data_IF_933351282512
#
_entry.id   IF_933351282512
#
_cell.length_a   1.000
_cell.length_b   1.000
_cell.length_c   1.000
_cell.angle_alpha   90.00
_cell.angle_beta   90.00
_cell.angle_gamma   90.00
#
_symmetry.space_group_name_H-M   'P 1'
#
loop_
_entity.id
_entity.type
_entity.pdbx_description
1 polymer ?
#
# COMPACT_ATOMS: atom_id res chain seq x y z
N UNK A 1 -19.83 -17.93 47.32
CA UNK A 1 -20.44 -16.94 46.22
C UNK A 1 -20.08 -17.32 45.02
N UNK A 2 -21.60 -17.70 44.24
CA UNK A 2 -21.62 -18.09 43.32
C UNK A 2 -20.81 -17.33 42.08
N UNK A 3 -20.83 -16.06 42.75
CA UNK A 3 -20.81 -14.76 41.76
C UNK A 3 -19.26 -14.47 41.26
N UNK A 4 -18.15 -14.88 42.14
CA UNK A 4 -16.91 -15.41 42.14
C UNK A 4 -16.80 -16.35 40.82
N UNK A 5 -17.56 -17.55 40.95
CA UNK A 5 -16.85 -18.65 40.14
C UNK A 5 -17.49 -18.12 38.54
N UNK A 6 -19.06 -17.69 38.35
CA UNK A 6 -19.17 -16.88 36.90
C UNK A 6 -17.79 -16.09 36.75
N UNK A 7 -17.38 -15.12 37.51
CA UNK A 7 -17.05 -13.96 36.49
C UNK A 7 -15.79 -14.70 35.92
N UNK A 8 -14.80 -15.62 36.86
CA UNK A 8 -14.00 -16.61 36.86
C UNK A 8 -13.86 -17.35 35.26
N UNK A 9 -15.07 -18.15 35.02
CA UNK A 9 -16.01 -18.36 33.67
C UNK A 9 -15.59 -17.47 32.78
N UNK A 10 -16.43 -16.28 33.07
CA UNK A 10 -16.62 -15.39 32.15
C UNK A 10 -15.08 -14.84 31.55
N UNK A 11 -13.91 -14.43 32.62
CA UNK A 11 -13.29 -14.14 32.05
C UNK A 11 -12.15 -15.25 31.54
N UNK A 12 -12.59 -16.47 31.37
CA UNK A 12 -11.71 -17.57 30.49
C UNK A 12 -12.20 -17.44 29.13
N UNK A 13 -13.90 -17.43 29.18
CA UNK A 13 -14.40 -17.31 27.78
C UNK A 13 -13.83 -16.16 26.81
N UNK A 14 -14.12 -14.63 27.61
CA UNK A 14 -13.11 -13.38 26.93
C UNK A 14 -11.81 -13.86 26.55
N UNK A 15 -11.20 -14.10 27.48
CA UNK A 15 -9.48 -14.42 27.06
C UNK A 15 -9.37 -15.50 25.79
N UNK A 16 -10.35 -16.31 25.34
CA UNK A 16 -10.39 -17.49 24.59
C UNK A 16 -10.65 -16.83 23.36
N UNK A 17 -11.84 -16.26 23.71
CA UNK A 17 -11.91 -14.98 21.81
C UNK A 17 -11.33 -14.05 21.42
N UNK A 18 -10.17 -13.84 22.74
CA UNK A 18 -9.20 -12.41 22.62
C UNK A 18 -7.96 -13.26 21.59
N UNK A 19 -7.36 -14.17 22.18
CA UNK A 19 -7.06 -15.34 21.84
C UNK A 19 -7.20 -15.81 20.27
N UNK A 20 -8.33 -16.25 20.15
CA UNK A 20 -8.77 -16.17 18.44
C UNK A 20 -8.69 -15.50 17.63
N UNK A 21 -9.01 -13.71 18.18
CA UNK A 21 -9.03 -12.95 17.41
C UNK A 21 -7.77 -12.61 16.79
N UNK A 22 -6.27 -12.65 17.90
CA UNK A 22 -5.37 -12.22 17.36
C UNK A 22 -4.73 -13.83 16.23
N UNK A 23 -4.91 -14.64 16.33
CA UNK A 23 -4.37 -15.81 15.72
C UNK A 23 -5.25 -15.72 14.02
N UNK A 24 -6.19 -14.64 14.05
CA UNK A 24 -6.67 -14.89 12.32
C UNK A 24 -5.53 -14.60 11.42
N UNK A 25 -5.50 -15.68 10.41
CA UNK A 25 -4.67 -15.50 9.35
C UNK A 25 -4.90 -13.75 8.67
N UNK A 26 -3.89 -13.48 8.22
CA UNK A 26 -3.93 -12.18 7.87
C UNK A 26 -4.83 -12.59 6.12
N UNK A 27 -5.85 -12.12 6.03
CA UNK A 27 -7.05 -12.12 5.16
C UNK A 27 -6.30 -11.99 3.63
N UNK A 28 -5.78 -12.85 2.84
CA UNK A 28 -5.59 -12.37 1.59
C UNK A 28 -6.60 -12.36 1.06
N UNK A 29 -7.28 -10.69 0.48
CA UNK A 29 -8.80 -11.18 -0.14
C UNK A 29 -7.95 -11.39 -1.45
N UNK A 30 -8.92 -12.20 -2.06
CA UNK A 30 -8.66 -12.30 -3.69
C UNK A 30 -9.04 -12.07 -4.51
N UNK A 31 -8.22 -10.92 -5.37
CA UNK A 31 -8.89 -9.73 -6.39
C UNK A 31 -9.47 -10.21 -7.30
N UNK A 32 -10.27 -10.16 -8.32
CA UNK A 32 -10.78 -10.74 -9.45
C UNK A 32 -10.19 -9.59 -10.19
N UNK A 33 -9.13 -9.93 -11.21
CA UNK A 33 -8.39 -9.21 -12.12
C UNK A 33 -8.61 -9.27 -12.96
N UNK A 34 -8.62 -8.66 -14.39
CA UNK A 34 -9.02 -9.12 -15.85
C UNK A 34 -8.72 -10.13 -16.00
N UNK A 35 -9.48 -11.02 -16.94
CA UNK A 35 -8.63 -12.28 -18.49
C UNK A 35 -7.75 -11.54 -18.91
N UNK A 36 -6.42 -12.19 -19.33
CA UNK A 36 -5.51 -11.32 -20.33
C UNK A 36 -5.28 -10.23 -20.10
N UNK A 37 -4.34 -10.20 -18.94
CA UNK A 37 -3.23 -9.03 -18.26
C UNK A 37 -2.47 -9.25 -19.20
N UNK A 38 -1.53 -7.99 -19.07
CA UNK A 38 -0.24 -7.59 -19.75
C UNK A 38 0.69 -7.07 -19.04
N UNK A 39 1.65 -7.94 -18.16
CA UNK A 39 2.78 -7.33 -17.08
C UNK A 39 3.95 -6.90 -17.74
N UNK A 40 4.10 -5.90 -17.22
CA UNK A 40 5.51 -5.03 -17.48
C UNK A 40 5.90 -5.08 -16.04
N UNK A 41 7.45 -5.38 -15.98
CA UNK A 41 8.44 -5.25 -15.11
C UNK A 41 8.67 -4.04 -15.03
N UNK A 42 8.82 -2.91 -14.05
CA UNK A 42 9.50 -1.58 -13.62
C UNK A 42 10.33 -2.30 -13.03
N UNK A 43 11.86 -1.82 -13.05
CA UNK A 43 12.70 -1.83 -12.16
C UNK A 43 14.30 -1.27 -12.69
N UNK A 44 14.85 -0.65 -12.05
CA UNK A 44 15.76 -0.05 -11.88
C UNK A 44 16.05 1.05 -10.44
N UNK A 45 16.92 2.25 -11.20
CA UNK A 45 17.46 3.07 -9.94
C UNK A 45 16.27 3.81 -10.22
N UNK A 46 16.64 5.07 -9.28
CA UNK A 46 15.93 6.45 -8.78
C UNK A 46 14.92 6.73 -10.06
N UNK A 47 15.66 6.55 -11.66
CA UNK A 47 15.00 7.57 -12.32
C UNK A 47 13.77 6.76 -13.02
N UNK A 48 13.72 5.31 -12.37
CA UNK A 48 12.33 4.05 -13.00
C UNK A 48 11.31 4.79 -11.72
N UNK A 49 11.94 4.42 -10.43
CA UNK A 49 11.02 5.25 -9.77
C UNK A 49 10.44 6.09 -9.76
N UNK A 50 11.29 7.22 -10.50
CA UNK A 50 10.11 8.41 -10.28
C UNK A 50 10.54 9.22 -10.09
N UNK A 51 11.39 10.89 -10.44
CA UNK A 51 11.65 12.10 -9.57
C UNK A 51 11.54 13.17 -10.31
N UNK A 52 9.94 12.73 -11.45
CA UNK A 52 9.67 14.34 -11.80
C UNK A 52 8.85 14.75 -11.15
N UNK A 53 9.26 16.36 -11.12
CA UNK A 53 8.61 17.20 -10.03
C UNK A 53 9.18 17.22 -8.86
N UNK A 54 10.24 16.65 -8.33
CA UNK A 54 10.27 16.58 -7.07
C UNK A 54 11.66 17.58 -6.70
N UNK A 55 11.46 18.24 -5.72
CA UNK A 55 12.50 19.57 -5.52
C UNK A 55 12.76 19.31 -3.93
N UNK A 56 14.03 19.99 -3.86
CA UNK A 56 14.43 20.53 -2.34
C UNK A 56 13.45 22.12 -2.00
N UNK A 57 12.78 21.87 -1.10
CA UNK A 57 11.72 22.81 -0.09
C UNK A 57 13.00 23.40 0.77
N UNK A 58 13.46 24.48 0.63
CA UNK A 58 14.17 25.42 1.43
C UNK A 58 13.40 25.97 2.36
N UNK A 59 12.63 26.08 2.54
CA UNK A 59 11.87 26.55 4.02
C UNK A 59 11.51 25.20 4.89
N UNK A 60 11.46 23.99 4.46
CA UNK A 60 11.42 23.09 5.11
C UNK A 60 12.95 22.19 5.32
N UNK A 61 13.62 22.02 4.59
CA UNK A 61 14.31 21.56 3.78
C UNK A 61 14.33 19.72 3.47
N UNK A 62 13.54 19.71 2.87
CA UNK A 62 12.80 18.58 2.88
C UNK A 62 12.67 18.27 1.24
N UNK A 63 12.92 16.90 0.50
CA UNK A 63 12.33 16.81 -0.76
C UNK A 63 10.76 16.36 -0.69
N UNK A 64 10.28 17.34 -1.40
CA UNK A 64 8.88 17.08 -2.02
C UNK A 64 8.77 16.82 -3.13
N UNK A 65 7.59 16.16 -3.45
CA UNK A 65 7.12 16.06 -5.06
C UNK A 65 5.72 17.58 -5.22
N UNK A 66 5.88 17.90 -5.96
CA UNK A 66 4.80 19.24 -6.71
C UNK A 66 3.44 18.55 -6.98
N UNK A 67 3.44 17.37 -7.15
CA UNK A 67 1.88 17.11 -7.51
C UNK A 67 1.07 17.12 -8.53
N UNK A 68 2.11 17.53 -9.72
CA UNK A 68 1.73 17.83 -10.87
C UNK A 68 1.73 16.21 -11.81
N UNK A 69 0.56 16.48 -12.74
CA UNK A 69 0.40 14.89 -13.13
C UNK A 69 0.35 15.41 -14.90
N UNK A 70 1.34 15.18 -15.70
CA UNK A 70 1.20 15.27 -16.91
C UNK A 70 -0.06 14.21 -17.68
N UNK A 71 -0.95 15.20 -18.51
CA UNK A 71 -1.85 14.59 -19.36
C UNK A 71 -1.51 12.83 -19.62
N UNK A 72 -0.75 13.29 -19.68
CA UNK A 72 -0.09 11.74 -20.54
C UNK A 72 -0.02 10.61 -19.46
N UNK A 73 0.25 10.60 -18.65
CA UNK A 73 0.30 9.94 -17.17
C UNK A 73 -1.15 10.26 -16.48
N UNK A 74 -1.99 10.22 -16.81
CA UNK A 74 -3.16 10.33 -16.11
C UNK A 74 -3.85 8.54 -15.73
N UNK A 75 -4.02 8.67 -14.81
CA UNK A 75 -4.51 7.20 -14.58
C UNK A 75 -5.55 6.69 -15.31
N UNK A 76 -5.80 5.12 -15.47
CA UNK A 76 -6.96 4.59 -16.56
C UNK A 76 -7.24 3.15 -15.42
N UNK A 77 -8.55 3.00 -15.63
CA UNK A 77 -8.80 1.54 -14.63
C UNK A 77 -8.50 0.51 -14.99
N UNK A 78 -8.45 0.51 -16.36
CA UNK A 78 -7.59 -0.26 -17.02
C UNK A 78 -5.97 -0.90 -17.16
N UNK A 79 -4.95 0.05 -16.41
CA UNK A 79 -3.92 -0.02 -15.98
C UNK A 79 -3.73 -0.14 -14.62
N UNK A 80 -2.68 -1.06 -14.57
CA UNK A 80 -3.38 -1.59 -12.73
C UNK A 80 -1.77 -1.78 -11.94
N UNK A 81 -1.26 -1.11 -10.92
CA UNK A 81 -0.19 -1.56 -10.24
C UNK A 81 -0.01 -2.17 -9.52
N UNK A 82 0.76 -2.71 -8.93
CA UNK A 82 1.16 -4.25 -8.00
C UNK A 82 1.55 -3.36 -7.02
N UNK A 83 0.71 -3.66 -5.72
CA UNK A 83 1.11 -2.18 -4.47
C UNK A 83 2.44 -3.59 -3.56
N UNK A 84 3.01 -3.05 -2.78
CA UNK A 84 3.42 -3.77 -1.62
C UNK A 84 3.22 -4.81 -0.76
N UNK A 85 1.93 -4.71 -0.92
CA UNK A 85 1.08 -5.19 -0.18
C UNK A 85 0.59 -6.81 -1.06
N UNK A 86 0.82 -6.57 -2.32
CA UNK A 86 0.52 -7.72 -3.47
C UNK A 86 -0.84 -7.90 -3.96
N UNK A 87 -1.31 -6.30 -3.61
CA UNK A 87 -2.34 -6.18 -4.40
C UNK A 87 -2.63 -5.38 -5.76
N UNK A 88 -3.73 -5.72 -6.55
CA UNK A 88 -3.35 -4.80 -7.72
C UNK A 88 -4.46 -3.91 -6.92
N UNK A 89 -4.16 -2.43 -7.82
CA UNK A 89 -4.82 -1.34 -7.73
C UNK A 89 -4.97 0.04 -8.92
N UNK A 90 -5.53 0.81 -9.58
CA UNK A 90 -5.62 1.34 -10.42
C UNK A 90 -3.69 2.22 -10.11
N UNK A 91 -3.46 2.33 -11.10
CA UNK A 91 -2.39 2.62 -11.45
C UNK A 91 -2.30 4.52 -11.42
N UNK A 92 -1.36 4.73 -10.67
CA UNK A 92 -1.54 6.14 -10.04
C UNK A 92 0.27 6.92 -9.89
N UNK A 93 0.82 7.85 -10.22
CA UNK A 93 1.98 8.58 -10.23
C UNK A 93 2.30 8.65 -8.47
N UNK A 94 3.07 8.78 -7.43
CA UNK A 94 4.11 8.31 -7.87
C UNK A 94 3.63 6.68 -7.98
N UNK A 95 4.50 5.53 -9.09
CA UNK A 95 4.37 4.38 -8.86
C UNK A 95 5.05 3.22 -8.42
N UNK A 96 5.97 3.85 -7.94
CA UNK A 96 6.72 3.71 -6.09
C UNK A 96 6.54 4.24 -5.35
N UNK A 97 5.92 4.44 -4.69
CA UNK A 97 5.19 5.31 -3.20
C UNK A 97 5.64 4.53 -2.03
N UNK A 98 5.20 2.93 -2.86
CA UNK A 98 5.18 1.77 -1.22
C UNK A 98 6.38 0.93 -1.55
N UNK A 99 6.90 0.87 -2.47
CA UNK A 99 8.46 0.19 -3.21
C UNK A 99 9.79 0.75 -2.76
N UNK A 100 10.14 2.09 -3.36
CA UNK A 100 11.25 2.82 -3.32
C UNK A 100 11.02 4.51 -1.70
N UNK A 101 10.28 3.29 -0.75
CA UNK A 101 10.07 3.70 0.60
C UNK A 101 10.97 4.78 1.18
N UNK A 102 12.24 4.92 1.05
CA UNK A 102 13.09 5.70 1.26
C UNK A 102 13.35 6.83 0.76
N UNK A 103 13.01 7.59 0.36
CA UNK A 103 12.89 8.59 -1.18
C UNK A 103 11.79 9.13 -1.54
N UNK A 104 11.49 10.27 -1.21
CA UNK A 104 10.30 10.71 -2.38
C UNK A 104 10.14 10.93 -3.40
N UNK A 105 9.16 10.39 -4.08
CA UNK A 105 8.68 9.35 -5.43
C UNK A 105 8.49 10.85 -6.49
N UNK A 106 8.23 11.10 -7.08
CA UNK A 106 7.41 11.32 -8.27
C UNK A 106 7.26 11.26 -9.60
N UNK A 107 7.11 11.82 -10.82
CA UNK A 107 6.48 11.08 -11.91
C UNK A 107 7.96 10.09 -12.48
N UNK A 108 6.96 9.12 -12.73
CA UNK A 108 8.29 7.72 -13.62
C UNK A 108 7.97 7.79 -15.20
N UNK A 109 8.69 6.54 -15.75
CA UNK A 109 8.42 6.58 -17.45
C UNK A 109 7.43 5.21 -17.27
N UNK A 110 6.56 4.96 -16.23
CA UNK A 110 6.23 3.49 -16.27
C UNK A 110 4.02 4.53 -16.77
#
# INVERSE_FOLDING_TARGET
SSISKYRKTMNKILFFFIITFIHSPPQIQSQTIPRNISIFILAGQSNMAGRGGVYNDTATNRTVWDGVIPPECRSNPSILRLTAKLQWEEAKEPLHVDIDVNKTNGVGPG
#
